data_IF_192306163758
#
_entry.id   IF_192306163758
#
_cell.length_a   1.000
_cell.length_b   1.000
_cell.length_c   1.000
_cell.angle_alpha   90.00
_cell.angle_beta   90.00
_cell.angle_gamma   90.00
#
_symmetry.space_group_name_H-M   'P 1'
#
loop_
_entity.id
_entity.type
_entity.pdbx_description
1 polymer ?
#
# COMPACT_ATOMS: atom_id res chain seq x y z
N UNK A 1 3.15 7.08 9.86
CA UNK A 1 2.24 6.55 8.55
C UNK A 1 1.67 5.36 8.34
N UNK A 2 1.13 4.88 7.54
CA UNK A 2 0.90 3.20 7.21
C UNK A 2 0.55 3.14 5.99
N UNK A 3 1.84 3.16 4.56
CA UNK A 3 0.92 2.96 3.70
C UNK A 3 1.33 0.82 3.57
N UNK A 4 0.46 0.59 2.70
CA UNK A 4 0.38 -0.76 2.54
C UNK A 4 1.32 -1.07 1.10
N UNK A 5 2.14 -0.99 1.64
CA UNK A 5 3.04 -1.29 0.00
C UNK A 5 3.79 -2.74 0.45
N UNK A 6 3.36 -3.22 -0.66
CA UNK A 6 3.25 -5.09 -0.06
C UNK A 6 4.75 -5.94 0.33
N UNK A 7 4.78 -6.59 0.89
CA UNK A 7 5.72 -7.68 0.74
C UNK A 7 4.97 -8.78 2.22
N UNK A 8 4.88 -9.66 1.53
CA UNK A 8 4.41 -11.44 1.92
C UNK A 8 5.89 -12.06 2.30
N UNK A 9 5.97 -13.03 3.34
CA UNK A 9 5.73 -14.19 2.90
C UNK A 9 4.81 -15.10 3.97
N UNK A 10 4.35 -16.04 3.65
CA UNK A 10 4.34 -17.52 4.90
C UNK A 10 4.14 -18.54 3.51
N UNK A 11 4.95 -19.12 3.34
CA UNK A 11 5.09 -20.67 2.49
C UNK A 11 5.53 -20.64 0.55
N UNK A 12 6.52 -21.27 0.61
CA UNK A 12 6.65 -21.82 -0.90
C UNK A 12 6.13 -22.76 -1.24
N UNK A 13 5.48 -23.21 -2.95
CA UNK A 13 5.01 -24.33 -3.75
C UNK A 13 5.01 -24.05 -5.01
N UNK A 14 5.25 -23.59 -5.14
CA UNK A 14 5.53 -24.05 -6.91
C UNK A 14 6.78 -23.33 -7.55
N UNK A 15 7.78 -24.12 -8.50
CA UNK A 15 8.53 -23.83 -9.24
C UNK A 15 8.47 -22.61 -10.43
N UNK A 16 8.93 -21.76 -10.47
CA UNK A 16 9.33 -21.33 -12.18
C UNK A 16 9.98 -20.04 -12.22
N UNK A 17 11.26 -20.01 -12.86
CA UNK A 17 12.40 -19.18 -12.69
C UNK A 17 12.03 -17.67 -14.08
N UNK A 18 12.62 -17.11 -13.70
CA UNK A 18 12.92 -15.76 -14.23
C UNK A 18 12.47 -14.44 -13.86
N UNK A 19 11.66 -13.91 -12.88
CA UNK A 19 11.06 -12.72 -11.90
C UNK A 19 11.17 -12.11 -10.79
N UNK A 20 12.05 -12.56 -10.09
CA UNK A 20 12.10 -12.85 -8.52
C UNK A 20 11.72 -12.02 -7.88
N UNK A 21 10.39 -11.75 -7.75
CA UNK A 21 9.75 -11.80 -6.62
C UNK A 21 8.03 -11.04 -7.55
N UNK A 22 7.41 -11.80 -7.94
CA UNK A 22 6.24 -11.23 -8.62
C UNK A 22 4.81 -12.48 -7.95
N UNK A 23 3.68 -11.75 -7.17
CA UNK A 23 3.23 -13.19 -6.65
C UNK A 23 1.73 -12.77 -7.56
N UNK A 24 0.37 -13.99 -7.43
CA UNK A 24 -0.41 -13.97 -7.98
C UNK A 24 -1.27 -14.17 -6.57
N UNK A 25 -2.40 -13.98 -6.32
CA UNK A 25 -3.19 -14.25 -5.10
C UNK A 25 -4.38 -15.22 -6.30
N UNK A 26 -4.77 -15.91 -5.32
CA UNK A 26 -6.23 -16.71 -5.60
C UNK A 26 -7.34 -16.00 -5.61
N UNK A 27 -7.62 -15.23 -4.81
CA UNK A 27 -9.22 -13.92 -4.26
C UNK A 27 -8.39 -12.91 -4.97
N UNK A 28 -7.75 -12.51 -5.89
CA UNK A 28 -7.30 -11.34 -7.13
C UNK A 28 -8.87 -11.08 -7.45
N UNK A 29 -9.76 -10.47 -7.62
CA UNK A 29 -11.11 -10.05 -8.63
C UNK A 29 -10.39 -9.98 -10.17
N UNK A 30 -9.43 -9.28 -10.02
CA UNK A 30 -8.46 -9.29 -11.62
C UNK A 30 -7.23 -9.44 -11.98
N UNK A 31 -6.96 -10.90 -11.49
CA UNK A 31 -5.96 -11.87 -11.67
C UNK A 31 -5.02 -11.03 -11.93
N UNK A 32 -4.03 -9.94 -11.10
CA UNK A 32 -3.63 -9.08 -11.01
C UNK A 32 -2.28 -9.76 -10.58
N UNK A 33 -0.94 -9.25 -11.16
CA UNK A 33 -0.03 -9.60 -10.48
C UNK A 33 0.96 -8.62 -9.66
N UNK A 34 1.44 -9.17 -8.30
CA UNK A 34 1.70 -8.26 -7.21
C UNK A 34 3.19 -7.81 -7.44
N UNK A 35 3.99 -7.21 -7.31
CA UNK A 35 5.57 -7.07 -6.93
C UNK A 35 5.69 -6.39 -5.74
N UNK A 36 6.39 -6.65 -4.75
CA UNK A 36 6.82 -6.48 -3.42
C UNK A 36 7.68 -4.61 -3.58
N UNK A 37 7.43 -3.79 -3.12
CA UNK A 37 7.88 -2.79 -2.92
C UNK A 37 8.59 -1.98 -2.00
N UNK A 38 9.84 -2.03 -1.91
CA UNK A 38 10.49 -1.61 -0.44
C UNK A 38 11.32 -0.27 -0.88
N UNK A 39 11.78 0.13 0.49
CA UNK A 39 12.87 1.06 0.52
C UNK A 39 13.49 1.69 1.67
N UNK A 40 14.73 1.98 1.73
CA UNK A 40 15.49 1.58 3.04
C UNK A 40 14.51 2.78 3.78
N UNK A 41 14.49 3.93 3.75
CA UNK A 41 13.47 4.41 4.55
C UNK A 41 12.51 4.05 5.30
N UNK A 42 12.06 3.01 4.67
CA UNK A 42 10.76 2.17 5.59
C UNK A 42 10.81 1.23 6.67
N UNK A 43 10.13 1.09 7.33
CA UNK A 43 10.10 -0.07 8.20
C UNK A 43 8.40 -0.98 7.70
N UNK A 44 9.06 -1.97 7.88
CA UNK A 44 7.89 -3.27 7.53
C UNK A 44 7.02 -3.85 8.69
N UNK A 45 5.86 -3.50 8.97
CA UNK A 45 5.35 -3.87 9.94
C UNK A 45 3.69 -5.36 9.41
N UNK A 46 3.81 -6.06 10.23
CA UNK A 46 2.91 -7.34 9.70
C UNK A 46 2.17 -7.14 10.97
N UNK A 47 1.21 -8.17 10.61
CA UNK A 47 -0.17 -8.31 11.49
C UNK A 47 -0.87 -9.86 11.32
N UNK A 48 -0.86 -10.81 12.48
CA UNK A 48 -1.82 -11.82 12.20
C UNK A 48 -3.20 -11.99 12.08
N UNK A 49 -3.73 -10.74 12.41
CA UNK A 49 -4.94 -10.21 12.22
C UNK A 49 -5.84 -11.21 11.26
N UNK A 50 -6.63 -11.80 11.29
CA UNK A 50 -7.50 -12.58 10.40
C UNK A 50 -8.61 -11.85 9.94
N UNK A 51 -9.13 -11.02 10.98
CA UNK A 51 -10.39 -10.20 10.52
C UNK A 51 -10.46 -8.96 10.05
N UNK A 52 -10.10 -8.84 8.84
CA UNK A 52 -9.85 -7.76 7.80
C UNK A 52 -11.75 -7.17 7.60
N UNK A 53 -12.27 -5.86 7.64
CA UNK A 53 -13.38 -5.34 6.94
C UNK A 53 -13.48 -5.56 6.01
N UNK A 54 -14.63 -5.63 5.03
CA UNK A 54 -14.87 -5.35 3.68
C UNK A 54 -13.92 -3.87 3.28
N UNK A 55 -13.50 -4.47 1.85
CA UNK A 55 -13.23 -3.07 1.02
C UNK A 55 -14.85 -2.73 0.82
N UNK A 56 -14.68 -1.06 0.71
CA UNK A 56 -16.21 -0.46 -0.11
C UNK A 56 -16.18 -1.26 -1.56
N UNK A 57 -17.58 -1.25 -1.59
CA UNK A 57 -17.62 -2.17 -2.85
C UNK A 57 -17.82 -1.08 -4.16
N UNK A 58 -17.13 -0.07 -3.93
CA UNK A 58 -17.81 0.83 -4.93
C UNK A 58 -16.86 1.01 -6.30
N UNK A 59 -15.62 0.14 -6.09
CA UNK A 59 -14.48 0.82 -6.61
C UNK A 59 -13.71 -0.36 -7.22
N UNK A 60 -13.20 -0.55 -8.61
CA UNK A 60 -12.42 -1.46 -9.03
C UNK A 60 -11.34 -1.81 -9.03
N UNK A 61 -10.88 -1.21 -7.38
CA UNK A 61 -9.54 -1.47 -7.35
C UNK A 61 -9.57 -2.30 -5.63
N UNK A 62 -10.40 -3.12 -6.01
CA UNK A 62 -10.24 -3.99 -4.30
C UNK A 62 -8.70 -4.94 -4.74
N UNK A 63 -8.16 -5.03 -3.90
CA UNK A 63 -6.98 -5.79 -3.89
C UNK A 63 -7.18 -7.34 -2.91
N UNK A 64 -5.96 -8.18 -2.99
CA UNK A 64 -6.30 -9.51 -2.28
C UNK A 64 -6.53 -9.40 -0.26
N UNK A 65 -6.95 -9.87 0.21
CA UNK A 65 -6.75 -9.65 1.41
C UNK A 65 -5.66 -9.52 2.14
N UNK A 66 -4.72 -10.59 1.74
CA UNK A 66 -3.32 -11.46 2.14
C UNK A 66 -2.71 -9.83 1.83
N UNK A 67 -2.91 -8.60 0.91
CA UNK A 67 -1.86 -7.40 0.76
C UNK A 67 -1.97 -6.42 1.46
N UNK A 68 -3.07 -6.54 2.88
CA UNK A 68 -3.31 -5.94 4.23
C UNK A 68 -3.02 -6.21 5.30
N UNK A 69 -2.27 -7.42 4.93
CA UNK A 69 -1.28 -8.10 5.94
C UNK A 69 -0.20 -7.88 6.24
N UNK A 70 0.55 -6.87 5.70
CA UNK A 70 1.74 -5.96 6.17
C UNK A 70 1.65 -4.85 5.28
N UNK A 71 1.99 -3.65 6.04
CA UNK A 71 2.10 -2.15 5.59
C UNK A 71 3.56 -1.72 5.67
N UNK A 72 4.58 -0.74 4.90
CA UNK A 72 5.53 0.33 5.24
C UNK A 72 4.93 1.18 6.19
N UNK A 73 5.65 1.52 7.00
CA UNK A 73 5.57 2.84 8.13
C UNK A 73 6.90 3.43 7.88
N UNK A 74 7.10 5.08 8.22
CA UNK A 74 8.31 5.63 7.87
C UNK A 74 9.17 4.80 8.93
N UNK A 75 10.44 4.55 8.37
CA UNK A 75 11.78 3.94 9.51
C UNK A 75 12.16 5.25 10.49
N UNK A 76 12.99 4.87 11.28
CA UNK A 76 12.91 5.35 12.79
C UNK A 76 13.57 6.57 12.76
N UNK A 77 13.95 6.99 11.92
CA UNK A 77 14.70 8.69 11.64
C UNK A 77 13.49 9.31 10.40
N UNK A 78 12.44 8.80 9.96
CA UNK A 78 11.53 9.16 9.03
C UNK A 78 10.51 9.65 9.52
N UNK A 79 9.98 10.70 8.92
CA UNK A 79 8.62 11.50 9.46
C UNK A 79 7.52 10.81 8.51
N UNK A 80 8.10 10.07 7.64
CA UNK A 80 6.90 9.79 6.21
C UNK A 80 7.70 8.31 5.43
N UNK A 81 6.54 8.29 4.24
CA UNK A 81 6.86 6.89 3.68
C UNK A 81 7.01 7.60 2.19
N UNK A 82 8.10 7.62 1.51
CA UNK A 82 7.98 8.05 0.58
C UNK A 82 8.80 7.28 -0.60
N UNK A 83 8.11 7.40 -1.63
CA UNK A 83 8.60 6.70 -2.63
C UNK A 83 8.78 7.81 -3.77
N UNK A 84 10.00 7.79 -4.96
CA UNK A 84 10.16 8.49 -6.27
C UNK A 84 10.36 7.64 -7.06
N UNK A 85 9.63 7.38 -8.10
CA UNK A 85 9.96 6.94 -9.73
C UNK A 85 9.65 8.01 -10.90
N UNK A 86 11.63 7.85 -10.82
CA UNK A 86 12.27 8.33 -11.97
C UNK A 86 12.89 7.73 -13.26
N UNK A 87 12.42 6.48 -13.21
CA UNK A 87 12.93 5.45 -14.44
C UNK A 87 11.78 5.50 -15.79
N UNK A 88 10.60 6.10 -15.40
CA UNK A 88 9.47 6.27 -16.19
C UNK A 88 9.80 7.13 -17.02
N UNK A 89 10.77 7.30 -18.03
CA UNK A 89 11.25 8.63 -18.74
C UNK A 89 10.02 8.51 -19.97
N UNK A 90 9.12 8.92 -19.68
CA UNK A 90 7.80 9.97 -20.53
C UNK A 90 6.89 8.76 -21.40
N UNK A 91 5.66 8.63 -20.52
CA UNK A 91 4.77 8.95 -22.22
C UNK A 91 3.27 8.30 -21.41
N UNK A 92 3.09 8.00 -19.89
CA UNK A 92 1.48 7.85 -19.72
C UNK A 92 1.40 8.51 -18.84
N UNK A 93 -0.15 8.73 -18.94
CA UNK A 93 -0.93 9.54 -17.67
C UNK A 93 -1.38 8.21 -16.65
N UNK A 94 -0.19 8.07 -15.13
CA UNK A 94 -1.11 7.41 -14.46
C UNK A 94 -1.15 7.54 -13.32
N UNK A 95 -2.52 6.35 -12.48
CA UNK A 95 -3.16 6.63 -11.25
C UNK A 95 -2.37 5.76 -10.72
N UNK A 96 -2.39 6.30 -9.18
CA UNK A 96 -1.98 5.96 -8.07
C UNK A 96 -3.07 5.46 -7.14
N UNK A 97 -2.80 3.95 -7.02
CA UNK A 97 -4.18 3.92 -5.68
C UNK A 97 -3.13 3.55 -4.64
N UNK A 98 -3.94 3.81 -3.63
CA UNK A 98 -3.19 3.75 -2.29
C UNK A 98 -4.23 2.74 -1.26
N UNK A 99 -3.25 1.99 -0.81
CA UNK A 99 -4.48 0.94 0.31
C UNK A 99 -4.00 0.91 1.73
N UNK A 100 -4.88 1.41 2.57
CA UNK A 100 -4.23 1.47 3.79
C UNK A 100 -5.35 0.74 4.56
N UNK A 101 -4.82 0.35 5.61
CA UNK A 101 -5.17 -0.43 6.88
C UNK A 101 -4.49 -0.16 7.96
N UNK A 102 -5.37 -0.17 9.15
CA UNK A 102 -4.31 -0.15 10.68
C UNK A 102 -4.62 -1.33 11.05
N UNK A 103 -3.12 -1.92 10.78
CA UNK A 103 -3.04 -3.44 11.88
C UNK A 103 -2.30 -3.47 12.87
N UNK A 104 -1.60 -2.44 13.55
CA UNK A 104 -1.26 -2.33 14.59
C UNK A 104 -2.35 -1.22 15.57
N UNK A 105 -2.59 -2.56 16.90
CA UNK A 105 -3.13 -2.00 17.88
C UNK A 105 -3.05 -0.75 18.21
N UNK A 106 -4.29 0.25 17.86
CA UNK A 106 -4.12 1.81 18.53
C UNK A 106 -4.78 1.59 19.94
N UNK A 107 -3.92 2.30 21.07
CA UNK A 107 -4.45 2.66 22.10
C UNK A 107 -5.78 3.17 22.15
N UNK A 108 -6.57 2.71 23.21
CA UNK A 108 -7.86 3.43 23.42
C UNK A 108 -7.87 5.03 23.57
N UNK A 109 -8.56 5.86 23.07
CA UNK A 109 -8.22 7.20 23.07
C UNK A 109 -7.31 7.54 21.74
N UNK A 110 -6.21 7.07 21.29
CA UNK A 110 -5.86 7.45 19.80
C UNK A 110 -6.53 7.36 18.61
N UNK A 111 -5.82 7.86 17.64
CA UNK A 111 -6.22 7.60 16.42
C UNK A 111 -4.89 7.75 15.43
N UNK A 112 -4.52 6.92 14.26
CA UNK A 112 -3.64 6.92 13.16
C UNK A 112 -4.47 8.10 12.56
N UNK A 113 -3.50 9.21 12.20
CA UNK A 113 -4.00 10.45 10.73
C UNK A 113 -2.37 10.74 10.06
N UNK A 114 -3.09 10.77 9.06
CA UNK A 114 -1.64 11.11 8.27
C UNK A 114 -2.22 11.90 6.93
N UNK A 115 -1.14 12.32 6.32
CA UNK A 115 -1.59 13.36 4.81
C UNK A 115 -1.26 12.26 3.73
N UNK A 116 -1.50 12.77 2.48
CA UNK A 116 -1.34 11.94 1.02
C UNK A 116 -0.98 13.17 -0.24
N UNK A 117 0.31 13.53 -0.19
CA UNK A 117 1.23 14.37 -1.61
C UNK A 117 1.11 13.18 -2.13
N UNK A 118 0.44 13.46 -3.88
CA UNK A 118 0.84 13.32 -5.42
C UNK A 118 1.55 14.24 -5.62
N UNK A 119 2.80 14.49 -6.41
CA UNK A 119 3.59 15.43 -6.87
C UNK A 119 3.14 16.52 -6.63
N UNK A 120 3.37 16.94 -5.42
CA UNK A 120 2.95 18.31 -4.95
C UNK A 120 1.44 18.50 -4.69
N UNK A 121 0.75 17.50 -5.23
CA UNK A 121 -0.57 18.23 -4.77
C UNK A 121 -0.93 17.07 -3.30
N UNK A 122 -1.76 18.00 -2.92
CA UNK A 122 -2.53 17.16 -1.28
C UNK A 122 -3.63 16.58 -1.61
N UNK A 123 -3.80 15.67 -1.25
CA UNK A 123 -5.13 14.60 -1.68
C UNK A 123 -6.31 15.26 -0.23
N UNK A 124 -5.73 15.74 1.17
CA UNK A 124 -5.94 15.77 2.72
C UNK A 124 -5.60 14.56 3.59
N UNK A 125 -6.11 15.05 4.95
CA UNK A 125 -5.99 14.33 5.85
C UNK A 125 -7.01 13.44 6.09
N UNK A 126 -5.80 11.69 6.41
CA UNK A 126 -7.25 10.86 6.70
C UNK A 126 -7.11 10.53 8.06
N UNK A 127 -7.66 9.64 8.49
CA UNK A 127 -7.80 8.96 9.93
C UNK A 127 -8.24 7.71 9.18
N UNK A 128 -7.32 6.78 9.83
CA UNK A 128 -7.64 4.84 9.61
C UNK A 128 -8.12 4.55 11.17
N UNK A 129 -9.33 3.95 10.86
CA UNK A 129 -10.16 2.76 11.56
C UNK A 129 -9.91 1.50 11.78
N UNK A 130 -9.49 0.54 13.33
CA UNK A 130 -8.84 -0.54 12.92
C UNK A 130 -9.71 -1.47 12.24
N UNK A 131 -8.60 -2.12 11.63
CA UNK A 131 -9.09 -2.98 10.74
C UNK A 131 -10.00 -2.99 9.70
N UNK A 132 -10.64 -1.58 9.37
CA UNK A 132 -10.84 -0.98 8.18
C UNK A 132 -10.01 -0.88 6.97
N UNK A 133 -10.19 -0.88 5.68
CA UNK A 133 -9.68 -0.70 4.96
C UNK A 133 -9.65 0.50 4.16
N UNK A 134 -8.87 1.41 3.85
CA UNK A 134 -8.90 2.84 2.74
C UNK A 134 -8.32 2.81 1.92
N UNK A 135 -9.08 2.90 0.84
CA UNK A 135 -8.29 3.30 -0.60
C UNK A 135 -8.52 4.48 -0.75
N UNK A 136 -7.52 5.11 -1.64
CA UNK A 136 -7.37 6.53 -1.99
C UNK A 136 -7.04 6.24 -3.76
N UNK A 137 -7.82 7.19 -4.19
CA UNK A 137 -7.19 6.79 -5.31
C UNK A 137 -6.58 8.74 -6.26
N UNK A 138 -5.29 8.51 -6.59
CA UNK A 138 -4.93 9.99 -7.32
C UNK A 138 -5.67 10.56 -8.58
N UNK A 139 -4.95 11.62 -8.87
CA UNK A 139 -5.69 12.14 -9.78
C UNK A 139 -4.96 11.49 -11.10
N UNK A 140 -5.52 11.75 -12.58
CA UNK A 140 -4.39 10.99 -13.49
C UNK A 140 -3.27 12.50 -13.88
N UNK A 141 -2.04 11.62 -13.08
CA UNK A 141 -0.92 12.57 -13.21
C UNK A 141 0.07 11.92 -14.56
N UNK A 142 0.27 13.19 -15.08
CA UNK A 142 2.20 12.56 -16.29
C UNK A 142 3.62 12.75 -15.95
N UNK A 143 3.42 13.17 -14.42
CA UNK A 143 5.15 13.02 -14.00
C UNK A 143 5.40 11.90 -12.58
N UNK A 144 6.43 12.41 -12.48
CA UNK A 144 7.16 11.38 -11.49
C UNK A 144 6.20 11.36 -9.92
N UNK A 145 5.94 10.06 -9.38
CA UNK A 145 5.25 9.82 -8.08
C UNK A 145 6.26 10.23 -7.15
N UNK A 146 5.79 11.38 -6.53
CA UNK A 146 6.49 11.51 -5.45
C UNK A 146 5.37 11.54 -3.98
N UNK A 147 6.09 11.05 -3.00
CA UNK A 147 5.10 10.70 -1.66
C UNK A 147 5.63 11.38 -0.65
N UNK A 148 5.01 12.24 -0.24
CA UNK A 148 5.31 13.30 1.40
C UNK A 148 4.45 12.38 2.56
#
# INVERSE_FOLDING_TARGET
>A
MTCVVGKIPLYPHSNETFMENTYKYKDDPYDRSWSPMDDTDWALVNSSMLDIGMQEDNDNNKVPVEMFRTAAVPGTNQSSVSYSCTDYSNCYDLYVNFYFVQIEKILPGQQRKFSITVNGEDYGAFTLENSKPLTVRSNKSRRVVEFY
#
